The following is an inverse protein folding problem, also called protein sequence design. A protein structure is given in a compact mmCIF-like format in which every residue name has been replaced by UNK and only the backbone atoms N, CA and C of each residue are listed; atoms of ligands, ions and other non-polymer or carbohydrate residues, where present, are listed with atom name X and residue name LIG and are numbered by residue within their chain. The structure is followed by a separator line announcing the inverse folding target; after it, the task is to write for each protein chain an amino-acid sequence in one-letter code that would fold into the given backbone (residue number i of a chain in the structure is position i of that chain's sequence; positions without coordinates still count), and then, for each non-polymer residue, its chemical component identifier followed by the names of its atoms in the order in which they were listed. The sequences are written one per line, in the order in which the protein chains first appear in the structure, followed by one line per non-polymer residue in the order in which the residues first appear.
data_IF_848275685183
#
_entry.id   IF_848275685183
#
_cell.length_a   1.000
_cell.length_b   1.000
_cell.length_c   1.000
_cell.angle_alpha   90.00
_cell.angle_beta   90.00
_cell.angle_gamma   90.00
#
_symmetry.space_group_name_H-M   'P 1'
#
loop_
_entity.id
_entity.type
_entity.pdbx_description
1 polymer ?
#
# COMPACT_ATOMS: atom_id res chain seq x y z
N UNK A 1 7.99 9.55 -5.47
CA UNK A 1 8.53 8.45 -3.98
C UNK A 1 7.38 8.29 -3.14
N UNK A 2 6.88 6.74 -2.82
CA UNK A 2 5.91 6.48 -2.18
C UNK A 2 6.87 5.49 -0.83
N UNK A 3 6.05 5.36 0.22
CA UNK A 3 6.65 4.30 1.61
C UNK A 3 4.84 3.13 1.52
N UNK A 4 5.41 2.28 2.16
CA UNK A 4 4.47 1.41 2.80
C UNK A 4 4.94 1.08 3.94
N UNK A 5 4.44 1.18 5.02
CA UNK A 5 4.80 0.52 6.81
C UNK A 5 3.55 0.23 7.66
N UNK A 6 3.16 -1.39 7.62
CA UNK A 6 2.24 -1.67 8.45
C UNK A 6 2.83 -2.47 9.59
N UNK A 7 3.21 -1.71 10.98
CA UNK A 7 3.77 -2.05 12.14
C UNK A 7 2.42 -2.67 12.77
N UNK A 8 1.35 -2.77 12.79
CA UNK A 8 0.48 -3.42 13.33
C UNK A 8 0.53 -5.23 12.93
N UNK A 9 0.56 -5.20 11.88
CA UNK A 9 0.51 -6.30 11.18
C UNK A 9 1.40 -6.95 11.56
N UNK A 10 2.73 -6.72 11.69
CA UNK A 10 4.11 -7.19 12.16
C UNK A 10 4.42 -8.18 13.73
N UNK A 11 3.35 -7.60 13.97
CA UNK A 11 3.44 -8.02 16.24
C UNK A 11 2.44 -9.46 15.73
N UNK A 12 2.14 -9.86 14.53
CA UNK A 12 1.76 -11.18 14.38
C UNK A 12 2.24 -11.73 13.12
N UNK A 13 2.54 -11.70 11.96
CA UNK A 13 3.30 -11.67 11.01
C UNK A 13 4.40 -10.85 10.30
N UNK A 14 5.61 -10.83 10.75
CA UNK A 14 6.59 -9.85 9.96
C UNK A 14 6.89 -10.27 8.60
N UNK A 15 6.26 -11.78 8.18
CA UNK A 15 6.26 -11.80 6.60
C UNK A 15 4.97 -11.47 5.70
N UNK A 16 3.70 -11.30 6.55
CA UNK A 16 2.99 -10.78 5.90
C UNK A 16 2.85 -8.78 6.41
N UNK A 17 3.21 -8.20 7.09
CA UNK A 17 3.69 -7.00 7.10
C UNK A 17 4.81 -6.77 6.00
N UNK A 18 5.74 -7.21 5.69
CA UNK A 18 6.67 -6.96 4.61
C UNK A 18 5.68 -7.18 3.46
N UNK A 19 5.20 -8.35 3.12
CA UNK A 19 4.66 -8.05 1.50
C UNK A 19 3.45 -6.73 1.82
N UNK A 20 2.62 -6.78 2.86
CA UNK A 20 1.66 -5.06 2.61
C UNK A 20 2.45 -3.92 3.15
N UNK A 21 3.95 -3.49 3.10
CA UNK A 21 4.79 -2.61 3.24
C UNK A 21 5.10 -2.58 1.87
N UNK A 22 5.80 -3.53 1.12
CA UNK A 22 5.82 -3.26 -0.57
C UNK A 22 4.35 -3.11 -1.30
N UNK A 23 3.35 -3.77 -0.95
CA UNK A 23 1.57 -3.30 -1.62
C UNK A 23 1.75 -1.87 -1.84
N UNK A 24 1.40 -1.66 -0.08
CA UNK A 24 0.94 -0.52 0.11
C UNK A 24 2.03 0.62 -1.24
N UNK A 25 3.20 0.75 -0.51
CA UNK A 25 4.20 1.35 -1.28
C UNK A 25 3.94 1.83 -2.72
N UNK A 26 3.09 0.22 -3.53
CA UNK A 26 2.88 0.33 -5.10
C UNK A 26 1.83 0.55 -5.38
N UNK A 27 0.64 0.81 -4.53
CA UNK A 27 -0.84 0.97 -4.34
C UNK A 27 -0.38 2.95 -4.84
N UNK A 28 0.29 3.22 -3.57
CA UNK A 28 0.74 4.33 -3.65
C UNK A 28 0.97 5.28 -4.72
N UNK A 29 2.58 4.55 -5.70
CA UNK A 29 2.75 4.52 -6.59
C UNK A 29 1.66 4.69 -8.46
N UNK A 30 0.49 3.85 -7.78
CA UNK A 30 -0.28 3.89 -8.85
C UNK A 30 -1.61 5.15 -8.70
N UNK A 31 -1.55 5.43 -7.19
CA UNK A 31 -2.57 6.24 -7.02
C UNK A 31 -2.07 7.63 -7.29
N UNK A 32 -0.99 7.90 -7.71
CA UNK A 32 -0.38 9.39 -8.05
C UNK A 32 -0.55 9.45 -9.58
N UNK A 33 -0.94 8.20 -10.49
CA UNK A 33 -0.94 7.98 -11.96
C UNK A 33 0.64 7.31 -12.13
N UNK A 34 1.47 6.69 -11.65
CA UNK A 34 2.77 5.80 -11.89
C UNK A 34 1.87 4.54 -12.51
N UNK A 35 2.93 3.87 -12.67
CA UNK A 35 3.12 2.24 -12.91
C UNK A 35 4.55 1.17 -12.06
N UNK A 36 4.21 0.31 -12.55
CA UNK A 36 5.68 -0.68 -11.96
C UNK A 36 6.55 -0.89 -13.22
N UNK A 37 6.37 -0.51 -14.59
CA UNK A 37 7.12 -0.41 -14.74
C UNK A 37 8.58 -0.22 -14.85
N UNK A 38 8.57 1.31 -14.70
CA UNK A 38 9.68 1.85 -14.10
C UNK A 38 10.20 2.12 -12.83
N UNK A 39 9.64 0.97 -11.76
CA UNK A 39 9.49 1.11 -10.47
C UNK A 39 10.79 0.37 -9.97
N UNK A 40 11.00 0.76 -8.97
CA UNK A 40 12.55 0.56 -7.93
C UNK A 40 11.81 0.65 -6.78
N UNK A 41 12.46 -0.44 -5.87
CA UNK A 41 12.49 -0.62 -4.40
C UNK A 41 13.95 -0.22 -3.52
N UNK A 42 13.53 0.38 -2.32
CA UNK A 42 14.86 0.50 -1.56
C UNK A 42 13.79 0.33 0.29
N UNK A 43 14.42 -0.68 0.91
CA UNK A 43 13.79 -1.12 1.93
C UNK A 43 14.95 -0.70 3.18
N UNK A 44 13.91 -0.01 4.38
CA UNK A 44 14.81 -0.09 5.60
C UNK A 44 14.17 -0.84 6.83
N UNK A 45 14.94 -1.63 7.29
CA UNK A 45 14.60 -2.82 8.30
C UNK A 45 15.08 -2.24 9.82
N UNK A 46 14.25 -2.51 10.36
CA UNK A 46 14.59 -2.04 12.25
C UNK A 46 14.05 -3.28 12.99
N UNK A 47 14.97 -4.06 13.86
CA UNK A 47 14.87 -5.27 14.43
C UNK A 47 15.61 -4.79 15.76
N UNK A 48 15.03 -5.87 17.06
CA UNK A 48 15.45 -5.73 18.23
C UNK A 48 16.97 -5.97 18.38
N UNK A 49 17.72 -5.86 19.19
CA UNK A 49 19.25 -6.34 19.45
C UNK A 49 18.95 -8.01 19.31
N UNK A 50 19.46 -8.80 18.61
CA UNK A 50 19.01 -10.20 17.91
C UNK A 50 19.90 -11.08 18.78
N UNK A 51 21.32 -11.16 19.20
CA UNK A 51 22.02 -11.70 20.19
C UNK A 51 22.18 -13.00 19.03
N UNK A 52 22.45 -14.51 19.83
CA UNK A 52 22.43 -15.31 19.40
C UNK A 52 20.77 -16.39 19.63
N UNK A 53 20.05 -15.44 19.67
CA UNK A 53 18.21 -16.13 19.69
C UNK A 53 17.90 -16.34 18.36
N UNK A 54 17.64 -17.63 18.14
CA UNK A 54 16.99 -18.15 16.99
C UNK A 54 15.37 -17.57 16.25
N UNK A 55 15.06 -17.30 17.47
CA UNK A 55 13.76 -17.06 17.22
C UNK A 55 13.66 -15.48 17.03
N UNK A 56 14.77 -14.70 17.65
CA UNK A 56 14.82 -13.55 16.88
C UNK A 56 15.40 -13.47 15.17
N UNK A 57 15.88 -14.29 14.93
CA UNK A 57 16.67 -14.18 13.93
C UNK A 57 15.48 -14.47 12.71
N UNK A 58 14.82 -15.59 13.13
CA UNK A 58 13.21 -16.04 12.48
C UNK A 58 12.57 -15.15 11.98
N UNK A 59 12.37 -13.96 13.02
CA UNK A 59 11.53 -13.12 12.67
C UNK A 59 12.11 -11.71 11.38
N UNK A 60 13.39 -11.74 11.37
CA UNK A 60 14.14 -11.13 10.66
C UNK A 60 14.19 -11.75 9.16
N UNK A 61 14.51 -12.95 9.30
CA UNK A 61 14.39 -13.71 7.89
C UNK A 61 12.61 -13.77 7.46
N UNK A 62 11.48 -13.70 8.48
CA UNK A 62 10.29 -13.41 7.84
C UNK A 62 10.16 -12.82 6.91
N UNK A 63 10.44 -11.24 7.63
CA UNK A 63 10.37 -10.26 6.77
C UNK A 63 10.83 -9.79 5.41
N UNK A 64 11.98 -10.58 5.59
CA UNK A 64 12.92 -10.72 3.96
C UNK A 64 12.22 -11.55 3.30
N UNK A 65 12.09 -12.56 3.35
CA UNK A 65 10.97 -13.87 2.65
C UNK A 65 9.88 -12.74 2.09
N UNK A 66 9.47 -12.41 2.91
CA UNK A 66 7.74 -11.43 2.88
C UNK A 66 8.13 -10.11 1.75
N UNK A 67 9.08 -10.10 1.81
CA UNK A 67 9.28 -8.49 0.77
C UNK A 67 10.10 -9.54 -0.40
N UNK A 68 10.78 -10.43 -0.07
CA UNK A 68 11.15 -11.50 -1.77
C UNK A 68 10.08 -11.98 -2.72
N UNK A 69 8.97 -12.48 -1.93
CA UNK A 69 7.76 -12.92 -2.34
C UNK A 69 6.66 -12.05 -2.99
N UNK A 70 7.06 -10.75 -2.24
CA UNK A 70 5.77 -9.33 -2.95
C UNK A 70 7.11 -8.85 -4.28
N UNK A 71 8.18 -8.96 -4.07
CA UNK A 71 9.45 -8.68 -5.36
C UNK A 71 9.02 -9.34 -6.40
N UNK A 72 8.78 -10.60 -6.38
CA UNK A 72 9.11 -11.54 -7.45
C UNK A 72 7.49 -11.39 -7.90
N UNK A 73 6.17 -11.43 -7.33
CA UNK A 73 4.98 -11.22 -7.63
C UNK A 73 5.04 -10.19 -8.27
N UNK A 74 5.46 -8.76 -8.24
CA UNK A 74 5.47 -7.72 -8.51
C UNK A 74 6.59 -7.47 -9.92
N UNK A 75 7.21 -8.71 -10.16
CA UNK A 75 8.32 -8.28 -10.89
C UNK A 75 9.70 -7.24 -10.92
N UNK A 76 9.80 -6.49 -10.02
CA UNK A 76 10.10 -5.24 -9.39
C UNK A 76 11.19 -5.49 -8.48
N UNK A 77 12.53 -5.29 -8.57
CA UNK A 77 13.79 -5.58 -7.83
C UNK A 77 13.94 -4.18 -6.38
N UNK A 78 14.10 -4.76 -5.51
CA UNK A 78 14.72 -3.31 -4.76
C UNK A 78 16.62 -3.16 -5.63
N UNK A 79 16.62 -2.50 -5.09
CA UNK A 79 18.05 -1.52 -5.78
C UNK A 79 19.48 -1.79 -4.29
N UNK A 80 18.58 -1.75 -3.35
CA UNK A 80 19.47 -1.78 -1.49
C UNK A 80 18.18 -1.24 -0.75
N UNK A 81 18.92 -1.26 0.40
CA UNK A 81 18.45 -0.93 1.68
C UNK A 81 19.37 -1.08 2.76
N UNK A 82 18.75 -0.89 3.69
CA UNK A 82 19.84 -0.78 4.87
C UNK A 82 19.04 -1.63 6.48
N UNK A 83 19.48 -2.29 7.33
CA UNK A 83 19.21 -2.92 8.30
C UNK A 83 19.53 -2.39 9.73
N UNK A 84 18.96 -2.32 10.67
CA UNK A 84 19.33 -2.13 12.22
C UNK A 84 18.98 -3.43 12.53
N UNK A 85 19.64 -3.65 13.85
CA UNK A 85 18.91 -4.67 14.69
C UNK A 85 19.74 -4.56 16.34
N UNK A 86 19.51 -3.07 16.31
CA UNK A 86 19.84 -2.51 17.57
C UNK A 86 18.78 -1.95 18.55
N UNK A 87 17.34 -2.22 18.02
CA UNK A 87 16.39 -1.75 18.87
C UNK A 87 16.12 -1.77 19.99
N UNK A 88 17.03 -2.30 20.72
CA UNK A 88 16.17 -1.92 22.11
C UNK A 88 16.91 -1.07 23.36
N UNK A 89 16.12 -0.93 23.82
CA UNK A 89 16.34 0.32 25.00
C UNK A 89 16.18 -0.36 26.61
N UNK A 90 16.74 -1.08 27.01
CA UNK A 90 16.36 -1.56 28.29
C UNK A 90 15.35 -2.95 27.92
N UNK A 91 14.51 -3.00 28.05
CA UNK A 91 13.60 -4.03 28.35
C UNK A 91 12.65 -3.55 26.98
N UNK A 92 12.34 -2.52 26.46
CA UNK A 92 11.81 -2.13 25.41
C UNK A 92 12.40 -2.39 23.84
N UNK A 93 11.58 -3.21 23.30
CA UNK A 93 12.05 -3.79 22.11
C UNK A 93 11.00 -2.85 20.32
N UNK A 94 12.01 -2.73 19.28
CA UNK A 94 11.17 -1.60 18.59
C UNK A 94 10.11 -3.27 17.89
N UNK A 95 9.08 -2.93 17.27
CA UNK A 95 8.54 -4.01 16.25
C UNK A 95 9.30 -4.49 15.15
N UNK A 96 9.37 -5.42 14.65
CA UNK A 96 9.68 -5.80 13.38
C UNK A 96 9.42 -5.15 12.70
N UNK A 97 10.26 -4.33 12.13
CA UNK A 97 9.90 -3.20 10.46
C UNK A 97 10.27 -3.35 9.70
N UNK A 98 9.75 -3.53 8.46
CA UNK A 98 10.05 -3.45 7.11
C UNK A 98 9.43 -2.21 6.73
N UNK A 99 10.02 -0.93 5.83
CA UNK A 99 9.58 -0.12 5.33
C UNK A 99 9.96 -0.07 3.76
N UNK A 100 8.96 -0.35 2.90
CA UNK A 100 9.17 -0.17 1.58
C UNK A 100 9.26 1.46 0.83
N UNK A 101 10.29 1.35 0.73
CA UNK A 101 10.30 2.93 -0.62
C UNK A 101 9.85 1.99 -1.90
N UNK A 102 9.17 3.13 -2.59
CA UNK A 102 9.23 2.99 -4.35
C UNK A 102 9.23 4.32 -4.74
N UNK A 103 10.14 3.86 -5.62
CA UNK A 103 10.33 5.09 -6.47
C UNK A 103 10.44 5.19 -8.18
N UNK A 104 9.52 5.40 -8.79
CA UNK A 104 9.11 5.48 -9.93
C UNK A 104 9.10 7.03 -10.99
N UNK A 105 9.57 7.03 -11.70
CA UNK A 105 9.49 8.51 -12.80
C UNK A 105 7.98 8.66 -13.39
N UNK A 106 6.89 9.57 -13.05
CA UNK A 106 5.90 9.61 -13.79
C UNK A 106 5.47 11.14 -14.78
N UNK A 107 4.81 11.28 -15.66
CA UNK A 107 4.94 12.43 -16.57
C UNK A 107 4.39 13.27 -15.88
N UNK A 108 4.57 14.26 -15.52
CA UNK A 108 3.95 15.78 -14.81
C UNK A 108 2.01 15.85 -15.33
N UNK A 109 1.81 15.30 -16.49
CA UNK A 109 0.74 15.11 -17.17
C UNK A 109 -0.06 13.92 -17.22
N UNK A 110 0.46 13.23 -16.31
CA UNK A 110 -0.67 11.47 -16.03
C UNK A 110 -0.68 11.84 -14.49
N UNK A 111 -0.12 12.70 -13.28
CA UNK A 111 0.01 13.17 -12.21
C UNK A 111 -1.79 13.76 -11.59
N UNK A 112 -2.11 12.66 -11.04
CA UNK A 112 -3.79 13.39 -9.99
C UNK A 112 -3.20 13.18 -8.62
N UNK A 113 -4.33 13.86 -7.84
CA UNK A 113 -4.19 14.11 -6.30
C UNK A 113 -5.19 13.52 -5.65
N UNK A 114 -4.71 13.13 -4.73
CA UNK A 114 -6.07 12.37 -3.63
C UNK A 114 -7.47 13.15 -3.06
N UNK A 115 -7.33 14.66 -3.23
CA UNK A 115 -8.60 15.15 -2.79
C UNK A 115 -9.74 14.91 -4.23
N UNK A 116 -11.27 14.99 -3.39
CA UNK A 116 -12.05 14.89 -4.34
C UNK A 116 -12.32 15.73 -5.10
N UNK A 117 -12.71 15.99 -6.59
CA UNK A 117 -12.65 17.02 -7.66
C UNK A 117 -14.08 17.89 -7.86
N UNK A 118 -14.46 17.06 -7.80
CA UNK A 118 -16.67 17.72 -8.31
C UNK A 118 -17.63 17.04 -7.59
N UNK A 119 -18.31 17.62 -7.25
CA UNK A 119 -19.86 16.94 -6.72
C UNK A 119 -20.57 15.80 -8.27
N UNK A 120 -21.23 15.32 -7.72
CA UNK A 120 -22.31 13.80 -8.66
C UNK A 120 -20.50 13.01 -9.42
N UNK A 121 -19.42 13.16 -9.19
CA UNK A 121 -18.60 11.79 -9.34
C UNK A 121 -18.90 10.80 -8.31
N UNK A 122 -18.39 9.78 -9.01
CA UNK A 122 -18.81 8.14 -8.29
C UNK A 122 -17.32 7.85 -7.64
N UNK A 123 -17.79 7.16 -6.74
CA UNK A 123 -16.70 6.70 -5.94
C UNK A 123 -16.56 5.44 -5.74
N UNK A 124 -15.39 4.83 -5.67
CA UNK A 124 -15.11 3.16 -6.21
C UNK A 124 -13.98 2.70 -5.06
N UNK A 125 -14.72 1.83 -4.49
CA UNK A 125 -13.50 1.24 -3.59
C UNK A 125 -12.39 -0.48 -3.97
N UNK A 126 -11.57 -0.30 -4.75
CA UNK A 126 -11.00 -1.56 -5.29
C UNK A 126 -10.02 -2.24 -4.08
N UNK A 127 -10.57 -3.28 -3.51
CA UNK A 127 -9.97 -3.59 -2.59
C UNK A 127 -8.69 -4.49 -3.03
N UNK A 128 -8.03 -5.14 -1.76
CA UNK A 128 -6.36 -6.11 -1.97
C UNK A 128 -7.25 -7.12 -2.20
N UNK A 129 -7.38 -8.06 -3.33
CA UNK A 129 -8.08 -9.36 -3.40
C UNK A 129 -7.13 -10.25 -2.68
N UNK A 130 -7.76 -11.15 -1.95
CA UNK A 130 -6.98 -12.40 -0.86
C UNK A 130 -7.61 -13.66 -1.97
N UNK A 131 -6.48 -14.69 -1.17
CA UNK A 131 -6.90 -16.60 -1.60
C UNK A 131 -8.04 -16.81 -0.41
N UNK A 132 -8.59 -18.15 -0.76
CA UNK A 132 -9.33 -18.54 0.33
C UNK A 132 -8.61 -19.02 1.20
N UNK A 133 -7.42 -18.41 1.88
CA UNK A 133 -6.89 -18.61 3.55
C UNK A 133 -6.64 -17.09 3.75
N UNK A 134 -7.23 -16.19 2.99
CA UNK A 134 -6.91 -14.70 3.69
C UNK A 134 -5.82 -14.09 3.23
N UNK A 135 -4.88 -14.94 2.74
CA UNK A 135 -3.46 -13.80 2.54
C UNK A 135 -3.58 -13.36 0.55
N UNK A 136 -3.08 -11.82 0.35
CA UNK A 136 -3.53 -11.44 -0.94
C UNK A 136 -2.42 -11.83 -1.60
N UNK A 137 -3.54 -11.60 -2.68
CA UNK A 137 -3.21 -12.60 -4.56
C UNK A 137 -2.68 -11.23 -4.50
N UNK A 138 -1.22 -11.64 -4.98
CA UNK A 138 -0.38 -9.92 -5.42
C UNK A 138 -0.95 -9.81 -6.58
N UNK A 139 -0.98 -10.96 -7.87
CA UNK A 139 -1.24 -10.63 -8.91
C UNK A 139 -2.47 -10.50 -9.47
N UNK A 140 -3.73 -10.91 -9.21
CA UNK A 140 -5.43 -10.31 -8.84
C UNK A 140 -5.08 -8.86 -8.12
N UNK A 141 -4.79 -8.02 -7.04
CA UNK A 141 -4.65 -7.37 -6.63
C UNK A 141 -3.77 -6.50 -7.38
N UNK A 142 -2.43 -6.99 -8.11
CA UNK A 142 -1.74 -5.49 -9.24
C UNK A 142 -2.68 -5.43 -10.75
N UNK A 143 -3.15 -6.80 -11.05
CA UNK A 143 -4.29 -6.00 -12.47
C UNK A 143 -5.37 -5.32 -12.12
N UNK A 144 -5.64 -5.32 -10.66
CA UNK A 144 -6.46 -4.04 -10.48
C UNK A 144 -6.02 -2.40 -10.41
N UNK A 145 -5.26 -2.63 -9.87
CA UNK A 145 -4.12 -1.21 -9.98
C UNK A 145 -3.98 -1.03 -11.28
N UNK A 146 -3.19 -1.90 -12.31
CA UNK A 146 -3.19 -1.79 -13.84
C UNK A 146 -4.72 -1.12 -14.28
N UNK A 147 -5.51 -1.53 -14.20
CA UNK A 147 -6.86 -1.38 -14.53
C UNK A 147 -7.05 0.32 -14.06
N UNK A 148 -6.53 0.86 -12.55
CA UNK A 148 -7.00 1.92 -12.39
C UNK A 148 -6.11 3.02 -12.67
N UNK A 149 -4.54 2.42 -13.00
CA UNK A 149 -3.66 3.30 -14.03
C UNK A 149 -4.45 3.55 -15.70
N UNK A 150 -5.33 2.41 -15.98
CA UNK A 150 -5.51 3.07 -17.45
C UNK A 150 -6.63 3.53 -17.59
N UNK A 151 -8.20 3.50 -16.07
CA UNK A 151 -8.25 4.71 -16.34
C UNK A 151 -8.24 6.03 -15.62
N UNK A 152 -6.94 6.34 -15.01
CA UNK A 152 -6.67 7.21 -14.83
C UNK A 152 -5.41 8.19 -16.12
N UNK A 153 -5.44 7.39 -16.90
CA UNK A 153 -4.96 7.81 -18.35
C UNK A 153 -5.64 8.18 -19.18
N UNK A 154 -7.24 7.48 -19.11
CA UNK A 154 -7.99 7.61 -19.73
C UNK A 154 -8.82 9.26 -19.45
N UNK A 155 -8.49 9.49 -18.34
CA UNK A 155 -9.29 10.75 -17.76
C UNK A 155 -10.63 10.45 -16.95
N UNK A 156 -10.66 9.23 -17.22
CA UNK A 156 -11.87 8.85 -16.48
C UNK A 156 -12.08 8.91 -14.87
N UNK A 157 -10.92 8.22 -13.92
CA UNK A 157 -10.54 8.61 -12.69
C UNK A 157 -9.40 9.39 -12.65
N UNK A 158 -9.82 10.65 -11.69
CA UNK A 158 -9.24 12.05 -11.82
C UNK A 158 -9.12 12.35 -10.12
N UNK A 159 -9.26 11.11 -9.19
CA UNK A 159 -8.46 11.67 -7.71
C UNK A 159 -8.31 9.76 -7.41
N UNK A 160 -7.28 10.09 -6.72
CA UNK A 160 -7.45 8.13 -6.10
C UNK A 160 -6.40 8.47 -4.48
N UNK A 161 -6.96 7.86 -3.98
CA UNK A 161 -6.32 7.79 -2.40
C UNK A 161 -5.96 6.05 -2.34
N UNK A 162 -5.25 5.42 -1.30
CA UNK A 162 -4.75 4.26 -0.51
C UNK A 162 -5.14 4.06 0.52
N UNK A 163 -5.96 3.53 0.41
CA UNK A 163 -6.39 2.76 2.56
C UNK A 163 -4.98 2.60 3.20
N UNK A 164 -4.88 2.77 3.86
CA UNK A 164 -3.31 3.14 4.94
C UNK A 164 -4.24 2.32 6.42
N UNK A 165 -3.54 2.57 7.27
CA UNK A 165 -4.00 2.02 8.88
C UNK A 165 -5.22 2.81 9.33
N UNK A 166 -6.58 3.05 8.46
CA UNK A 166 -7.96 3.48 8.52
C UNK A 166 -8.40 2.68 7.79
N UNK A 167 -10.04 3.18 8.06
CA UNK A 167 -10.96 2.53 7.47
C UNK A 167 -11.01 3.43 6.09
N UNK A 168 -12.04 2.60 5.25
CA UNK A 168 -12.79 2.87 4.13
C UNK A 168 -13.46 4.49 4.17
N UNK A 169 -13.89 4.46 5.43
CA UNK A 169 -14.41 5.88 5.71
C UNK A 169 -13.42 7.18 6.25
N UNK A 170 -12.78 6.84 6.93
CA UNK A 170 -11.42 7.91 7.22
C UNK A 170 -10.60 8.21 5.73
N UNK A 171 -10.48 6.98 5.02
CA UNK A 171 -9.46 7.53 3.46
C UNK A 171 -10.72 8.30 2.64
N UNK A 172 -11.98 7.98 2.68
CA UNK A 172 -12.59 9.27 2.40
C UNK A 172 -12.76 10.43 2.67
N UNK A 173 -12.62 10.90 3.78
CA UNK A 173 -13.06 11.59 4.96
C UNK A 173 -11.70 12.42 4.32
N UNK A 174 -10.13 12.11 4.63
CA UNK A 174 -8.99 12.60 4.22
C UNK A 174 -9.48 13.33 2.54
N UNK A 175 -9.64 12.70 1.62
CA UNK A 175 -9.83 13.41 0.07
C UNK A 175 -11.05 14.38 0.03
N UNK A 176 -12.04 14.68 0.94
CA UNK A 176 -13.37 15.16 1.41
C UNK A 176 -12.53 16.71 2.06
N UNK A 177 -12.47 16.05 3.10
CA UNK A 177 -11.43 17.78 3.80
C UNK A 177 -10.62 18.09 2.72
N UNK A 178 -9.64 17.85 1.92
CA UNK A 178 -9.16 18.38 0.94
C UNK A 178 -9.70 19.23 0.13
N UNK A 179 -10.65 19.29 -0.65
CA UNK A 179 -11.77 19.52 -1.25
C UNK A 179 -12.44 19.97 -0.57
N UNK A 180 -13.05 20.16 0.45
CA UNK A 180 -14.17 21.15 1.18
C UNK A 180 -15.43 20.33 0.53
N UNK A 181 -15.20 19.26 0.05
CA UNK A 181 -16.35 18.57 -0.38
C UNK A 181 -17.07 17.41 0.53
N UNK A 182 -18.08 17.06 0.29
CA UNK A 182 -19.08 15.93 1.13
C UNK A 182 -18.94 14.52 -0.12
N UNK A 183 -19.21 13.27 0.96
CA UNK A 183 -19.42 12.00 0.52
C UNK A 183 -20.75 11.52 0.96
N UNK A 184 -21.67 10.66 0.37
CA UNK A 184 -22.48 9.57 1.09
C UNK A 184 -21.67 8.06 0.56
N UNK A 185 -21.74 7.94 1.60
CA UNK A 185 -21.39 5.84 1.37
C UNK A 185 -22.53 5.13 2.09
N UNK A 186 -23.08 3.98 0.92
CA UNK A 186 -23.72 3.16 1.34
C UNK A 186 -23.18 1.44 1.07
N UNK A 187 -22.36 1.50 2.17
CA UNK A 187 -21.46 0.00 2.43
C UNK A 187 -21.46 -0.59 3.40
N UNK A 188 -21.87 -2.49 3.78
CA UNK A 188 -21.51 -2.35 4.69
C UNK A 188 -20.35 -2.70 5.22
N UNK A 189 -18.96 -2.28 4.86
CA UNK A 189 -17.40 -2.54 4.87
C UNK A 189 -16.95 -1.26 5.00
N UNK A 190 -17.85 0.35 5.08
CA UNK A 190 -17.80 1.71 5.63
C UNK A 190 -16.24 1.74 6.64
N UNK A 191 -16.47 0.68 7.48
CA UNK A 191 -15.28 1.18 9.03
C UNK A 191 -14.58 -0.34 8.71
N UNK A 192 -14.22 -1.28 7.56
CA UNK A 192 -13.45 -2.21 7.66
C UNK A 192 -11.72 -1.32 6.90
N UNK A 193 -10.87 -2.05 7.07
CA UNK A 193 -9.44 -2.00 7.39
C UNK A 193 -9.32 -3.01 6.46
N UNK A 194 -8.41 -2.28 5.06
CA UNK A 194 -7.98 -2.81 3.71
C UNK A 194 -6.84 -2.14 3.17
N UNK A 195 -5.54 -2.37 4.12
CA UNK A 195 -4.17 -1.82 3.59
C UNK A 195 -4.35 -2.11 2.50
N UNK A 196 -3.41 -1.15 1.39
CA UNK A 196 -3.03 -1.08 -0.17
C UNK A 196 -4.85 -1.07 -1.03
N UNK A 197 -5.84 -1.23 -0.35
CA UNK A 197 -6.38 -0.75 -1.02
C UNK A 197 -6.59 0.26 -1.70
N UNK A 198 -7.15 0.66 -2.77
CA UNK A 198 -7.38 1.93 -3.46
C UNK A 198 -9.26 2.28 -3.35
N UNK A 199 -9.11 3.77 -2.92
CA UNK A 199 -10.48 4.42 -3.44
C UNK A 199 -10.26 5.89 -4.59
N UNK A 200 -10.99 5.57 -4.93
CA UNK A 200 -10.85 6.39 -6.84
C UNK A 200 -12.36 6.92 -7.05
N UNK A 201 -11.86 8.38 -7.26
CA UNK A 201 -13.02 9.24 -7.79
C UNK A 201 -12.99 8.93 -9.35
N UNK A 202 -14.18 8.65 -9.88
CA UNK A 202 -14.42 8.55 -11.39
C UNK A 202 -15.54 9.96 -11.91
N UNK A 203 -15.35 10.39 -13.15
CA UNK A 203 -16.09 11.46 -13.80
C UNK A 203 -17.61 10.55 -14.21
N UNK A 204 -17.39 9.14 -14.22
CA UNK A 204 -18.38 8.27 -15.05
C UNK A 204 -18.67 7.19 -14.54
N UNK A 205 -19.84 6.36 -14.64
CA UNK A 205 -19.75 5.15 -14.04
C UNK A 205 -18.93 3.86 -14.69
N UNK A 206 -18.26 3.00 -13.50
CA UNK A 206 -17.87 2.17 -14.29
C UNK A 206 -18.25 0.95 -14.17
N UNK A 207 -17.66 0.09 -14.82
CA UNK A 207 -18.57 -1.01 -14.94
C UNK A 207 -17.66 -2.24 -13.88
N UNK A 208 -18.13 -3.01 -13.41
CA UNK A 208 -18.05 -4.15 -12.40
C UNK A 208 -16.67 -4.87 -12.97
#
# INVERSE_FOLDING_TARGET
LTYGFIPKISHYSPFLSAIYAVLESVAKVYAVGGTKESLYFSFQEYFEKLGQDPAKWGKVTQALLGSLVAQEAIGRPSIGGKDSMSGTFHDLNVVETLISFACAPVKIADVITPELKAVGNKLYHVPVIRDDQGYPDLAATMANYEKVHALIQEGSVVSAYVQEEGSLTASLVKMALGAGLGFEIESANALNFDVASLVIESTRELAD
#
